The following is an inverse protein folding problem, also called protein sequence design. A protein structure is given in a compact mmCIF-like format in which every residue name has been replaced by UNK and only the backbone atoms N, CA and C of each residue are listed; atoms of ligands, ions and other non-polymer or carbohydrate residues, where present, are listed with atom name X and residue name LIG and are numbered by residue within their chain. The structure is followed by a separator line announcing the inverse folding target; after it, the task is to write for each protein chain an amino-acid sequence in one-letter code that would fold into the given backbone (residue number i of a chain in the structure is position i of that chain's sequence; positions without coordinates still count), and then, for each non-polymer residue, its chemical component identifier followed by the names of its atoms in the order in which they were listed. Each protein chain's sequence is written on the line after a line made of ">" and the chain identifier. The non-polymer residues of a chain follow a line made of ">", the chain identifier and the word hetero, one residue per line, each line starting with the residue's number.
data_IF_653978348714
#
_entry.id   IF_653978348714
#
_cell.length_a   1.000
_cell.length_b   1.000
_cell.length_c   1.000
_cell.angle_alpha   90.00
_cell.angle_beta   90.00
_cell.angle_gamma   90.00
#
_symmetry.space_group_name_H-M   'P 1'
#
loop_
_entity.id
_entity.type
_entity.pdbx_description
1 polymer ?
#
# COMPACT_ATOMS: atom_id res chain seq x y z
N UNK A 1 38.90 -33.92 40.76
CA UNK A 1 38.78 -32.19 40.48
C UNK A 1 38.55 -32.62 38.65
N UNK A 2 37.17 -32.17 38.03
CA UNK A 2 37.15 -32.19 37.61
C UNK A 2 37.17 -30.54 36.97
N UNK A 3 37.72 -30.78 35.78
CA UNK A 3 38.59 -29.34 35.02
C UNK A 3 37.04 -28.83 34.00
N UNK A 4 36.41 -27.98 34.28
CA UNK A 4 35.18 -27.73 32.90
C UNK A 4 36.00 -26.67 32.10
N UNK A 5 36.16 -27.29 30.66
CA UNK A 5 37.05 -26.56 29.60
C UNK A 5 35.73 -25.13 29.35
N UNK A 6 35.34 -24.51 29.60
CA UNK A 6 35.41 -23.24 28.79
C UNK A 6 35.39 -22.88 27.50
N UNK A 7 34.33 -22.91 26.83
CA UNK A 7 34.09 -22.97 25.12
C UNK A 7 34.31 -21.69 25.10
N UNK A 8 35.02 -20.73 24.54
CA UNK A 8 34.70 -19.37 24.24
C UNK A 8 33.36 -19.46 23.04
N UNK A 9 32.00 -18.56 23.22
CA UNK A 9 31.12 -18.64 22.05
C UNK A 9 31.79 -17.29 21.18
N UNK A 10 31.48 -17.79 20.08
CA UNK A 10 31.94 -16.68 19.21
C UNK A 10 30.46 -16.08 18.73
N UNK A 11 30.45 -14.49 19.07
CA UNK A 11 29.31 -14.04 18.41
C UNK A 11 29.58 -13.21 17.37
N UNK A 12 29.11 -14.19 16.31
CA UNK A 12 28.85 -13.84 14.83
C UNK A 12 28.32 -12.39 14.96
N UNK A 13 28.76 -11.45 14.82
CA UNK A 13 28.07 -9.96 14.72
C UNK A 13 28.13 -10.10 12.78
N UNK A 14 26.93 -10.13 12.65
CA UNK A 14 25.74 -10.12 11.62
C UNK A 14 26.31 -8.61 11.38
N UNK A 15 27.32 -7.69 10.38
CA UNK A 15 27.22 -6.65 9.98
C UNK A 15 25.99 -6.40 8.54
N UNK A 16 25.03 -6.26 9.18
CA UNK A 16 24.15 -5.80 8.04
C UNK A 16 25.28 -4.42 7.17
N UNK A 17 25.42 -4.95 5.85
CA UNK A 17 25.91 -3.80 5.14
C UNK A 17 24.43 -3.33 4.64
N UNK A 18 24.20 -2.08 5.30
CA UNK A 18 23.12 -1.13 4.45
C UNK A 18 23.92 -0.57 3.34
N UNK A 19 23.57 -1.49 2.03
CA UNK A 19 23.80 -0.90 0.93
C UNK A 19 23.13 0.52 0.98
N UNK A 20 23.73 1.82 0.77
CA UNK A 20 23.17 3.15 0.57
C UNK A 20 21.71 2.45 -0.66
N UNK A 21 21.03 3.25 -0.52
CA UNK A 21 19.97 3.58 -1.36
C UNK A 21 20.88 4.26 -2.94
N UNK A 22 20.83 4.06 -3.50
CA UNK A 22 21.89 4.77 -4.64
C UNK A 22 20.33 4.90 -5.48
N UNK A 23 19.94 5.90 -6.11
CA UNK A 23 18.49 6.08 -7.19
C UNK A 23 19.10 5.09 -8.05
N UNK A 24 17.85 4.14 -8.04
CA UNK A 24 17.75 3.17 -8.74
C UNK A 24 17.64 3.45 -10.07
N UNK A 25 18.27 3.76 -11.27
CA UNK A 25 17.95 4.33 -12.37
C UNK A 25 17.32 2.68 -13.41
N UNK A 26 16.17 2.91 -13.26
CA UNK A 26 15.27 1.86 -14.35
C UNK A 26 15.09 2.22 -15.74
N UNK A 27 15.60 1.15 -16.04
CA UNK A 27 15.59 1.06 -17.80
C UNK A 27 14.68 1.38 -18.87
N UNK A 28 13.42 0.95 -17.81
CA UNK A 28 11.82 1.79 -18.53
C UNK A 28 11.54 2.55 -18.12
N UNK A 29 11.53 3.74 -16.84
CA UNK A 29 11.68 5.02 -16.73
C UNK A 29 12.47 5.75 -16.81
N UNK A 30 12.24 6.75 -17.89
CA UNK A 30 13.50 7.52 -18.61
C UNK A 30 13.01 9.60 -17.65
N UNK A 31 13.99 9.75 -17.68
CA UNK A 31 13.55 11.20 -16.84
C UNK A 31 12.68 11.89 -16.87
N UNK A 32 12.20 11.86 -18.42
CA UNK A 32 10.87 12.37 -18.97
C UNK A 32 9.64 11.46 -18.78
N UNK A 33 9.43 10.75 -18.07
CA UNK A 33 8.55 9.69 -18.28
C UNK A 33 7.91 10.50 -16.57
N UNK A 34 6.31 11.09 -17.20
CA UNK A 34 5.66 12.04 -16.08
C UNK A 34 5.49 11.38 -14.68
N UNK A 35 5.85 10.02 -14.25
CA UNK A 35 5.86 9.36 -13.25
C UNK A 35 7.32 9.57 -12.47
N UNK A 36 8.19 9.69 -13.40
CA UNK A 36 9.83 9.40 -12.82
C UNK A 36 9.99 10.22 -11.44
N UNK A 37 9.85 11.49 -11.03
CA UNK A 37 10.59 11.53 -9.65
C UNK A 37 9.98 10.88 -8.78
N UNK A 38 8.20 11.07 -9.46
CA UNK A 38 7.19 9.82 -7.98
C UNK A 38 7.79 8.26 -7.83
N UNK A 39 8.39 7.75 -8.49
CA UNK A 39 8.79 6.42 -8.56
C UNK A 39 10.24 6.59 -8.09
N UNK A 40 10.81 7.44 -8.04
CA UNK A 40 12.28 7.82 -7.62
C UNK A 40 12.13 8.09 -5.95
N UNK A 41 11.79 8.92 -5.76
CA UNK A 41 11.21 9.30 -4.23
C UNK A 41 10.29 7.79 -3.20
N UNK A 42 10.07 7.05 -4.30
CA UNK A 42 9.09 6.00 -3.59
C UNK A 42 9.79 4.45 -3.25
N UNK A 43 11.16 4.68 -4.35
CA UNK A 43 12.24 4.07 -4.25
C UNK A 43 13.20 4.05 -3.60
N UNK A 44 13.46 5.19 -3.30
CA UNK A 44 15.17 5.45 -2.26
C UNK A 44 14.38 5.79 -1.03
N UNK A 45 12.83 6.06 -0.43
CA UNK A 45 12.08 5.83 0.84
C UNK A 45 11.57 4.27 1.01
N UNK A 46 12.15 3.16 0.38
CA UNK A 46 11.96 1.91 0.19
C UNK A 46 10.47 1.37 0.14
N UNK A 47 9.82 2.27 -0.38
CA UNK A 47 8.06 1.74 -0.41
C UNK A 47 7.97 0.80 -1.27
N UNK A 48 8.81 1.43 -2.70
CA UNK A 48 8.43 0.33 -3.89
C UNK A 48 10.31 -0.29 -4.20
N UNK A 49 10.47 -1.15 -4.58
CA UNK A 49 11.31 -2.04 -5.34
C UNK A 49 10.69 -2.31 -6.79
N UNK A 50 12.01 -2.14 -7.63
CA UNK A 50 11.81 -2.65 -9.23
C UNK A 50 12.02 -4.05 -8.93
N UNK A 51 12.12 -4.55 -10.42
CA UNK A 51 12.02 -6.04 -10.67
C UNK A 51 13.97 -6.47 -10.53
N UNK A 52 14.13 -7.81 -10.68
CA UNK A 52 15.47 -7.96 -10.83
C UNK A 52 16.21 -7.91 -12.40
N UNK A 53 15.56 -7.57 -13.50
CA UNK A 53 15.86 -7.29 -14.87
C UNK A 53 16.24 -5.63 -14.67
N UNK A 54 15.89 -5.15 -13.88
CA UNK A 54 15.96 -3.64 -14.11
C UNK A 54 15.63 -2.71 -14.40
N UNK A 55 13.80 -3.37 -14.43
CA UNK A 55 12.51 -2.49 -14.59
C UNK A 55 11.69 -2.13 -13.17
N UNK A 56 11.24 -0.61 -13.87
CA UNK A 56 9.92 -0.67 -12.63
C UNK A 56 8.54 -1.29 -13.00
N UNK A 57 8.62 -1.19 -14.30
CA UNK A 57 7.09 -1.58 -15.14
C UNK A 57 5.54 -0.28 -14.79
N UNK A 58 6.02 1.00 -15.20
CA UNK A 58 5.33 1.63 -14.59
C UNK A 58 4.08 1.88 -14.78
N UNK A 59 3.77 0.71 -16.00
CA UNK A 59 2.33 0.87 -16.89
C UNK A 59 1.46 -0.65 -16.31
N UNK A 60 2.44 -1.48 -15.24
CA UNK A 60 2.12 -2.17 -14.67
C UNK A 60 0.67 -2.44 -14.06
N UNK A 61 -0.49 -2.97 -14.08
CA UNK A 61 -1.45 -2.87 -13.11
C UNK A 61 -1.16 -3.91 -12.13
N UNK A 62 -1.59 -3.24 -10.50
CA UNK A 62 -1.45 -3.50 -9.27
C UNK A 62 -2.51 -4.71 -8.84
N UNK A 63 -1.96 -5.87 -8.20
CA UNK A 63 -2.89 -6.70 -7.72
C UNK A 63 -3.19 -6.51 -6.13
N UNK A 64 -4.28 -6.50 -5.32
CA UNK A 64 -5.12 -6.43 -3.78
C UNK A 64 -3.27 -6.42 -3.15
N UNK A 65 -2.92 -7.90 -3.05
CA UNK A 65 -1.77 -8.15 -2.57
C UNK A 65 -0.43 -6.98 -2.33
N UNK A 66 -0.10 -6.75 -3.94
CA UNK A 66 0.79 -5.53 -4.31
C UNK A 66 0.79 -3.89 -3.27
N UNK A 67 -0.59 -3.80 -3.78
CA UNK A 67 -0.85 -2.47 -2.97
C UNK A 67 -0.82 -2.50 -1.92
N UNK A 68 -1.56 -3.45 -0.95
CA UNK A 68 -1.26 -3.49 0.28
C UNK A 68 0.32 -4.02 0.94
N UNK A 69 1.08 -4.34 0.21
CA UNK A 69 2.28 -4.32 1.01
C UNK A 69 2.69 -2.99 0.73
N UNK A 70 2.63 -1.99 0.01
CA UNK A 70 3.33 -0.81 -0.73
C UNK A 70 2.43 0.06 0.34
N UNK A 71 0.87 0.25 0.60
CA UNK A 71 0.83 0.59 1.70
C UNK A 71 1.39 0.57 3.02
N UNK A 72 1.38 -0.75 3.45
CA UNK A 72 1.75 -1.09 5.10
C UNK A 72 3.15 -0.58 5.67
N UNK A 73 4.49 -0.28 3.89
CA UNK A 73 6.05 -0.70 4.06
C UNK A 73 5.60 1.01 3.90
N UNK A 74 4.64 2.07 3.41
CA UNK A 74 4.74 3.26 3.56
C UNK A 74 4.37 3.90 4.79
N UNK A 75 3.64 3.14 5.73
CA UNK A 75 2.96 3.08 7.44
C UNK A 75 3.86 2.34 8.37
N UNK A 76 4.99 1.48 7.75
CA UNK A 76 5.86 0.08 9.10
C UNK A 76 5.88 1.29 10.32
N UNK A 77 6.64 2.51 10.12
CA UNK A 77 6.82 2.80 11.76
C UNK A 77 5.48 3.43 12.45
N UNK A 78 4.70 3.50 12.27
CA UNK A 78 2.88 3.22 12.63
C UNK A 78 2.76 2.17 13.23
N UNK A 79 2.73 1.29 12.65
CA UNK A 79 2.32 0.03 12.91
C UNK A 79 3.24 -1.28 13.31
N UNK A 80 4.56 -0.82 14.01
CA UNK A 80 5.34 -1.99 14.68
C UNK A 80 4.85 -2.76 15.63
N UNK A 81 3.93 -2.27 16.27
CA UNK A 81 3.22 -3.40 17.14
C UNK A 81 2.09 -4.00 16.83
N UNK A 82 1.92 -4.31 15.50
CA UNK A 82 1.16 -4.71 14.51
C UNK A 82 1.67 -6.06 13.95
N UNK A 83 0.97 -7.56 14.56
CA UNK A 83 1.46 -8.79 14.59
C UNK A 83 1.22 -8.71 12.66
N UNK A 84 2.41 -9.22 12.58
CA UNK A 84 2.82 -9.81 11.01
C UNK A 84 2.64 -11.48 10.65
N UNK A 85 2.67 -11.79 11.93
CA UNK A 85 2.91 -13.58 11.65
C UNK A 85 1.44 -14.32 11.72
N UNK A 86 0.66 -13.60 12.63
CA UNK A 86 -0.61 -14.12 12.69
C UNK A 86 -1.91 -13.03 12.53
N UNK A 87 -3.39 -13.80 12.54
CA UNK A 87 -4.55 -12.83 12.38
C UNK A 87 -4.71 -13.05 13.83
N UNK A 88 -5.41 -11.97 14.63
CA UNK A 88 -5.73 -11.68 15.82
C UNK A 88 -7.07 -13.06 15.83
N UNK A 89 -7.03 -13.50 16.77
CA UNK A 89 -8.36 -14.09 17.31
C UNK A 89 -9.72 -13.33 17.51
N UNK A 90 -10.12 -12.17 16.93
CA UNK A 90 -11.43 -11.67 17.12
C UNK A 90 -11.52 -11.30 15.29
N UNK A 91 -10.57 -11.99 14.52
CA UNK A 91 -10.57 -11.67 12.88
C UNK A 91 -11.50 -12.55 12.76
N UNK A 92 -12.86 -12.29 11.78
CA UNK A 92 -13.66 -13.35 11.53
C UNK A 92 -13.44 -14.02 10.62
N UNK A 93 -13.31 -15.42 10.27
CA UNK A 93 -13.40 -16.40 9.28
C UNK A 93 -11.59 -16.27 9.18
N UNK A 94 -11.13 -16.29 10.15
CA UNK A 94 -9.48 -16.28 10.30
C UNK A 94 -8.77 -17.59 9.47
N UNK A 95 -9.22 -18.28 9.45
CA UNK A 95 -8.95 -19.49 8.38
C UNK A 95 -9.09 -19.14 6.92
N UNK A 96 -10.22 -18.72 6.52
CA UNK A 96 -10.28 -18.78 5.30
C UNK A 96 -9.53 -17.51 4.35
N UNK A 97 -9.04 -16.56 5.26
CA UNK A 97 -8.13 -15.84 5.19
C UNK A 97 -6.91 -16.31 5.00
N UNK A 98 -6.24 -16.87 5.71
CA UNK A 98 -4.97 -17.22 5.48
C UNK A 98 -4.31 -18.49 5.01
N UNK A 99 -5.21 -19.07 4.27
CA UNK A 99 -4.56 -19.89 3.45
C UNK A 99 -5.13 -19.51 1.74
N UNK A 100 -5.10 -18.41 1.69
CA UNK A 100 -5.65 -17.94 -0.12
C UNK A 100 -4.57 -16.96 -0.32
N UNK A 101 -3.91 -16.38 0.61
CA UNK A 101 -2.40 -15.64 0.07
C UNK A 101 -1.09 -16.36 -0.43
N UNK A 102 -0.45 -15.66 -1.25
CA UNK A 102 0.68 -16.03 -0.95
C UNK A 102 1.67 -15.89 -0.38
N UNK A 103 2.49 -16.90 0.18
CA UNK A 103 3.44 -16.51 1.30
C UNK A 103 4.43 -15.03 1.77
N UNK A 104 5.03 -14.49 0.43
CA UNK A 104 5.45 -13.17 0.99
C UNK A 104 4.54 -12.17 0.74
N UNK A 105 3.38 -12.08 0.57
CA UNK A 105 1.70 -11.42 0.72
C UNK A 105 1.29 -11.33 2.46
N UNK A 106 1.20 -12.71 2.90
CA UNK A 106 0.82 -12.88 3.94
C UNK A 106 0.92 -11.97 5.37
N UNK A 107 2.71 -11.30 5.68
CA UNK A 107 2.90 -10.80 6.41
C UNK A 107 1.87 -9.61 6.40
N UNK A 108 1.88 -8.39 5.29
CA UNK A 108 1.34 -7.53 4.92
C UNK A 108 -0.25 -7.21 5.32
N UNK A 109 -0.85 -8.55 4.90
CA UNK A 109 -2.61 -8.49 4.60
C UNK A 109 -2.69 -8.70 5.98
N UNK A 110 -2.14 -9.74 6.79
CA UNK A 110 -1.98 -9.77 8.47
C UNK A 110 -1.81 -8.55 8.87
N UNK A 111 -0.91 -7.70 8.74
CA UNK A 111 -1.06 -6.18 9.29
C UNK A 111 -2.29 -5.32 8.98
N UNK A 112 -2.61 -5.61 7.73
CA UNK A 112 -3.59 -4.92 7.30
C UNK A 112 -5.41 -5.28 7.94
N UNK A 113 -5.39 -6.32 8.00
CA UNK A 113 -6.22 -7.40 9.01
C UNK A 113 -6.76 -6.82 10.39
N UNK A 114 -5.20 -6.86 10.80
CA UNK A 114 -5.12 -6.77 12.21
C UNK A 114 -4.84 -5.16 12.96
N UNK A 115 -4.66 -4.54 11.24
CA UNK A 115 -4.84 -2.78 11.95
C UNK A 115 -6.69 -2.32 11.55
N UNK A 116 -7.33 -2.87 10.92
CA UNK A 116 -8.67 -2.67 9.86
C UNK A 116 -8.14 -1.64 9.09
N UNK A 117 -7.13 -1.42 8.75
CA UNK A 117 -6.83 -1.00 7.36
C UNK A 117 -7.46 -1.43 6.24
N UNK A 118 -7.30 -3.25 6.28
CA UNK A 118 -7.78 -4.18 5.12
C UNK A 118 -9.30 -4.62 6.32
N UNK A 119 -10.95 -4.75 5.39
CA UNK A 119 -11.86 -5.26 6.03
C UNK A 119 -12.10 -6.84 5.45
N UNK A 120 -12.83 -7.42 6.44
CA UNK A 120 -13.38 -8.55 6.14
C UNK A 120 -14.15 -8.49 5.42
N UNK A 121 -15.15 -7.37 4.45
CA UNK A 121 -15.80 -7.70 3.60
C UNK A 121 -15.40 -6.99 2.49
N UNK A 122 -13.76 -7.04 2.72
CA UNK A 122 -13.47 -6.56 1.20
C UNK A 122 -12.89 -7.43 0.55
N UNK A 123 -14.44 -8.53 -0.22
CA UNK A 123 -13.88 -9.83 -0.66
C UNK A 123 -13.12 -10.30 -1.61
N UNK A 124 -12.22 -8.83 -2.46
CA UNK A 124 -11.91 -9.11 -3.77
C UNK A 124 -10.47 -9.74 -3.03
N UNK A 125 -9.84 -9.04 -1.85
CA UNK A 125 -8.60 -9.30 -1.44
C UNK A 125 -8.44 -10.59 -0.78
N UNK A 126 -9.76 -11.44 -0.97
CA UNK A 126 -9.46 -13.07 -0.74
C UNK A 126 -9.09 -13.95 -1.67
N UNK A 127 -8.69 -13.12 -3.18
CA UNK A 127 -8.43 -13.88 -4.09
C UNK A 127 -7.12 -13.35 -4.97
N UNK A 128 -6.16 -14.34 -4.90
CA UNK A 128 -5.07 -13.80 -5.39
C UNK A 128 -4.47 -13.32 -6.61
N UNK A 129 -3.70 -12.40 -6.96
CA UNK A 129 -3.53 -12.31 -7.83
C UNK A 129 -4.74 -11.33 -8.42
N UNK A 130 -5.60 -10.97 -8.17
CA UNK A 130 -7.02 -10.14 -8.24
C UNK A 130 -6.44 -8.29 -8.66
N UNK A 131 -6.51 -7.82 -9.94
CA UNK A 131 -5.98 -6.44 -10.06
C UNK A 131 -6.82 -6.06 -9.44
N UNK A 132 -6.64 -4.55 -8.97
CA UNK A 132 -7.42 -3.71 -7.62
C UNK A 132 -7.74 -2.58 -8.58
N UNK A 133 -9.02 -1.99 -8.48
CA UNK A 133 -9.36 -1.34 -9.35
C UNK A 133 -9.33 0.28 -8.23
N UNK A 134 -9.61 1.53 -8.83
CA UNK A 134 -8.71 2.82 -8.00
C UNK A 134 -10.42 2.85 -6.87
N UNK A 135 -11.65 2.52 -7.10
CA UNK A 135 -12.69 2.53 -5.97
C UNK A 135 -12.29 1.29 -4.95
N UNK A 136 -11.70 0.49 -4.98
CA UNK A 136 -11.05 -0.94 -4.14
C UNK A 136 -9.66 0.02 -3.39
N UNK A 137 -9.03 0.46 -4.53
CA UNK A 137 -7.75 1.11 -3.67
C UNK A 137 -7.86 2.46 -2.78
N UNK A 138 -9.13 3.33 -3.01
CA UNK A 138 -9.82 4.14 -2.17
C UNK A 138 -10.21 3.60 -0.75
N UNK A 139 -10.65 2.09 -0.55
CA UNK A 139 -11.03 1.71 0.36
C UNK A 139 -9.65 1.78 1.35
N UNK A 140 -8.33 1.60 0.97
CA UNK A 140 -7.50 1.10 1.67
C UNK A 140 -6.87 2.34 2.11
N UNK A 141 -6.85 3.35 1.05
CA UNK A 141 -6.01 4.56 1.43
C UNK A 141 -6.72 5.13 2.63
N UNK A 142 -8.11 4.98 2.19
CA UNK A 142 -9.17 6.13 3.02
C UNK A 142 -8.55 5.84 4.34
N UNK A 143 -9.10 4.39 4.90
CA UNK A 143 -8.46 3.97 6.08
C UNK A 143 -7.03 4.03 6.45
N UNK A 144 -6.19 3.82 5.66
CA UNK A 144 -4.65 4.13 5.95
C UNK A 144 -4.26 5.42 6.16
N UNK A 145 -4.86 6.83 5.94
CA UNK A 145 -4.75 8.10 6.39
C UNK A 145 -5.28 8.45 7.57
N UNK A 146 -7.05 7.79 7.61
CA UNK A 146 -7.56 7.53 8.92
C UNK A 146 -6.45 7.21 10.33
N UNK A 147 -6.38 5.94 10.20
CA UNK A 147 -5.18 5.27 10.90
C UNK A 147 -4.05 6.23 11.16
N UNK A 148 -3.06 6.98 10.56
CA UNK A 148 -2.46 7.58 10.66
C UNK A 148 -2.70 9.51 11.09
N UNK A 149 -4.33 9.45 11.49
CA UNK A 149 -4.65 10.66 12.34
C UNK A 149 -5.13 11.48 11.00
N UNK A 150 -5.39 11.29 10.12
CA UNK A 150 -6.01 12.50 8.88
C UNK A 150 -7.77 12.28 9.45
N UNK A 151 -7.84 13.68 9.73
CA UNK A 151 -9.62 14.14 10.22
C UNK A 151 -9.92 13.80 8.93
N UNK A 152 -11.38 13.13 9.65
CA UNK A 152 -12.63 13.36 8.34
C UNK A 152 -13.29 14.12 8.37
N UNK A 153 -13.98 13.95 6.93
CA UNK A 153 -14.23 15.56 6.22
C UNK A 153 -15.65 14.93 6.53
N UNK A 154 -16.46 15.55 7.09
CA UNK A 154 -18.07 15.71 7.68
C UNK A 154 -18.86 15.81 5.86
N UNK A 155 -18.81 16.83 5.46
CA UNK A 155 -18.67 17.03 4.04
C UNK A 155 -18.18 17.24 2.98
N UNK A 156 -18.42 16.14 2.47
CA UNK A 156 -17.90 15.72 0.61
C UNK A 156 -18.45 16.52 -0.47
N UNK A 157 -19.64 17.29 -0.32
CA UNK A 157 -20.52 16.94 -1.43
C UNK A 157 -20.06 18.39 -2.36
N UNK A 158 -19.40 19.15 -2.27
CA UNK A 158 -18.40 20.23 -2.83
C UNK A 158 -17.55 19.77 -3.70
N UNK A 159 -16.73 18.44 -3.00
CA UNK A 159 -15.84 17.49 -3.88
C UNK A 159 -16.35 16.96 -4.69
N UNK A 160 -17.81 16.32 -4.17
CA UNK A 160 -18.10 14.78 -5.11
C UNK A 160 -18.67 15.41 -6.21
N UNK A 161 -19.45 16.40 -6.17
CA UNK A 161 -20.01 17.24 -7.41
C UNK A 161 -19.32 17.65 -8.54
N UNK A 162 -18.49 17.32 -8.42
CA UNK A 162 -17.15 17.71 -9.43
C UNK A 162 -16.74 16.53 -10.37
N UNK A 163 -16.93 15.33 -10.01
CA UNK A 163 -17.05 14.12 -10.34
C UNK A 163 -18.25 13.97 -10.98
N UNK A 164 -17.90 13.81 -12.56
CA UNK A 164 -18.93 13.45 -13.69
C UNK A 164 -19.42 12.25 -13.76
N UNK A 165 -18.53 10.89 -13.52
CA UNK A 165 -18.94 9.53 -13.29
C UNK A 165 -19.65 9.07 -11.53
N UNK A 166 -19.78 10.10 -10.87
CA UNK A 166 -19.90 9.47 -9.69
C UNK A 166 -21.01 8.75 -9.16
N UNK A 167 -21.93 8.58 -10.01
CA UNK A 167 -23.58 7.81 -10.21
C UNK A 167 -22.61 6.26 -10.27
N UNK A 168 -21.42 6.23 -11.14
CA UNK A 168 -21.46 4.36 -11.30
C UNK A 168 -20.42 4.13 -10.59
N UNK A 169 -20.12 5.23 -9.46
CA UNK A 169 -18.71 4.85 -8.28
C UNK A 169 -19.39 4.13 -7.23
N UNK A 170 -19.01 2.34 -7.16
CA UNK A 170 -19.80 1.37 -5.81
C UNK A 170 -20.03 2.22 -5.09
N UNK A 171 -21.85 1.91 -4.36
CA UNK A 171 -22.06 2.18 -3.12
C UNK A 171 -21.71 2.33 -2.18
N UNK A 172 -20.86 1.15 -1.82
CA UNK A 172 -19.80 0.84 -0.32
C UNK A 172 -18.44 1.26 -0.75
N UNK A 173 -18.36 1.66 -2.46
CA UNK A 173 -16.74 2.48 -1.81
C UNK A 173 -16.81 3.97 -2.23
N UNK A 174 -18.28 4.66 -2.46
CA UNK A 174 -18.83 5.70 -2.60
C UNK A 174 -17.73 7.13 -0.94
N UNK A 175 -18.10 6.24 0.48
CA UNK A 175 -17.79 7.12 1.36
C UNK A 175 -16.16 6.87 1.81
N UNK A 176 -15.29 6.27 0.82
CA UNK A 176 -13.60 6.08 0.94
C UNK A 176 -13.51 6.86 -0.14
N UNK A 177 -13.59 6.95 -1.47
CA UNK A 177 -13.62 7.54 -2.88
C UNK A 177 -13.84 9.17 -2.57
N UNK A 178 -14.81 9.54 -1.88
CA UNK A 178 -15.40 10.58 -0.88
C UNK A 178 -13.90 11.83 -0.26
N UNK A 179 -13.92 10.75 0.74
CA UNK A 179 -12.61 11.27 1.58
C UNK A 179 -11.31 11.41 0.56
N UNK A 180 -10.70 10.44 -0.40
CA UNK A 180 -9.23 10.71 -0.64
C UNK A 180 -9.78 11.64 -2.04
N UNK A 181 -10.61 11.96 -2.40
CA UNK A 181 -11.08 13.21 -3.62
C UNK A 181 -10.57 14.27 -2.39
N UNK A 182 -11.52 14.45 -1.95
CA UNK A 182 -12.08 15.83 -0.98
C UNK A 182 -10.56 16.15 -0.54
N UNK A 183 -9.32 15.29 -0.11
CA UNK A 183 -8.26 15.69 0.91
C UNK A 183 -7.19 15.34 -0.36
N UNK A 184 -7.81 15.09 -2.26
CA UNK A 184 -6.36 15.21 -3.19
C UNK A 184 -5.56 14.28 -2.97
N UNK A 185 -5.80 13.27 -2.54
CA UNK A 185 -4.65 12.03 -2.30
C UNK A 185 -4.97 11.48 -4.13
N UNK A 186 -6.32 10.79 -3.93
CA UNK A 186 -6.77 10.27 -5.15
C UNK A 186 -7.63 11.54 -5.77
N UNK A 187 -6.95 12.20 -7.00
CA UNK A 187 -7.96 12.75 -7.94
C UNK A 187 -8.60 12.43 -9.14
N UNK A 188 -9.30 12.53 -9.64
CA UNK A 188 -9.89 12.61 -11.09
C UNK A 188 -8.92 12.93 -12.73
N UNK A 189 -9.62 12.42 -13.41
CA UNK A 189 -8.79 12.65 -14.78
C UNK A 189 -9.44 14.15 -14.95
N UNK A 190 -8.68 14.78 -16.40
CA UNK A 190 -8.84 15.54 -16.81
C UNK A 190 -10.53 16.22 -17.70
N UNK A 191 -11.04 15.10 -17.69
CA UNK A 191 -12.33 15.45 -18.16
C UNK A 191 -13.62 15.34 -17.11
N UNK A 192 -13.06 15.26 -15.86
CA UNK A 192 -14.06 15.23 -14.59
C UNK A 192 -14.01 14.03 -14.38
N UNK A 193 -13.96 12.82 -14.66
CA UNK A 193 -14.66 11.40 -14.25
C UNK A 193 -13.25 11.05 -13.26
N UNK A 194 -13.76 10.05 -12.34
CA UNK A 194 -13.22 9.75 -11.39
C UNK A 194 -12.33 8.15 -12.01
N UNK A 195 -13.36 7.47 -13.09
CA UNK A 195 -13.48 5.84 -13.74
C UNK A 195 -12.99 5.00 -11.97
N UNK A 196 -13.69 4.42 -11.25
CA UNK A 196 -13.94 3.86 -9.99
C UNK A 196 -13.17 2.09 -10.58
N UNK A 197 -13.49 1.84 -11.46
CA UNK A 197 -13.41 0.78 -11.87
C UNK A 197 -12.27 0.14 -12.80
N UNK A 198 -11.51 1.43 -13.19
CA UNK A 198 -10.10 1.19 -13.93
C UNK A 198 -9.31 0.17 -12.93
N UNK A 199 -8.40 -0.09 -13.82
CA UNK A 199 -7.06 -0.80 -12.84
C UNK A 199 -6.41 0.67 -12.11
N UNK A 200 -5.50 -0.03 -11.01
CA UNK A 200 -4.31 1.26 -11.25
C UNK A 200 -3.13 0.80 -11.25
N UNK A 201 -2.32 1.66 -11.89
CA UNK A 201 -0.85 1.07 -11.84
C UNK A 201 -0.22 1.73 -11.16
N UNK A 202 1.51 1.04 -11.18
CA UNK A 202 2.04 0.92 -10.26
C UNK A 202 2.77 2.52 -10.70
N UNK A 203 2.48 3.26 -11.65
CA UNK A 203 2.95 4.61 -11.90
C UNK A 203 2.09 5.83 -11.09
N UNK A 204 0.68 5.12 -10.94
CA UNK A 204 -0.12 5.84 -10.40
C UNK A 204 -0.30 5.52 -9.05
N UNK A 205 0.34 4.41 -8.14
CA UNK A 205 0.42 4.44 -6.80
C UNK A 205 1.65 5.01 -6.30
N UNK A 206 2.61 5.42 -7.05
CA UNK A 206 3.76 6.55 -7.22
C UNK A 206 3.19 7.63 -6.45
N UNK A 207 2.61 8.16 -7.25
CA UNK A 207 2.10 9.39 -7.14
C UNK A 207 1.46 9.31 -5.98
N UNK A 208 0.30 8.64 -5.64
CA UNK A 208 -0.69 8.33 -4.28
C UNK A 208 0.11 8.48 -2.97
N UNK A 209 1.38 7.83 -3.21
CA UNK A 209 2.06 7.44 -1.63
C UNK A 209 3.31 8.75 -1.31
N UNK A 210 3.35 9.53 -2.74
CA UNK A 210 4.21 10.86 -2.46
C UNK A 210 3.06 11.85 -1.61
N UNK A 211 1.83 12.20 -2.67
CA UNK A 211 0.52 12.85 -1.64
C UNK A 211 0.18 12.44 -0.76
N UNK A 212 0.24 11.15 0.07
CA UNK A 212 0.12 10.91 1.82
C UNK A 212 1.39 11.23 2.18
N UNK A 213 2.34 10.74 1.74
CA UNK A 213 3.86 11.32 2.63
C UNK A 213 3.88 12.91 3.11
N UNK A 214 3.59 13.48 2.00
CA UNK A 214 3.48 15.35 1.97
C UNK A 214 2.39 15.71 2.63
N UNK A 215 1.12 14.71 2.74
CA UNK A 215 0.23 15.50 3.61
C UNK A 215 0.48 15.68 5.05
N UNK A 216 1.38 15.07 5.68
CA UNK A 216 2.17 15.00 7.25
C UNK A 216 0.83 14.82 8.06
N UNK A 217 0.36 13.67 7.87
CA UNK A 217 -0.73 13.04 8.66
C UNK A 217 -0.46 12.34 9.80
#
# INVERSE_FOLDING_TARGET
>A
MIKHKLIPLLTAAAISFSIPAFAQDYNDVPENHWAYTYIENATENGIFEGYEDGSFKPEKQLTHEELTKVIISLMKDKLNDISSDNLNDDIPNRDYWTNRWDNWSQPYLNIALNSGILNTNDTAYAYKNMLVSREDMSKIVARAIEYMGSEHIDNTDEYTNKISDWNNVCGLCKPYVAQVYAKGIITGYEDGTFRGTNYVTRAELSVIVEKISKNKI
#
